data_IF_160254146043
#
_entry.id   IF_160254146043
#
_cell.length_a   1.000
_cell.length_b   1.000
_cell.length_c   1.000
_cell.angle_alpha   90.00
_cell.angle_beta   90.00
_cell.angle_gamma   90.00
#
_symmetry.space_group_name_H-M   'P 1'
#
loop_
_entity.id
_entity.type
_entity.pdbx_description
1 polymer ?
#
# COMPACT_ATOMS: atom_id res chain seq x y z
N UNK A 1 -6.70 -21.66 -22.73
CA UNK A 1 -5.55 -20.12 -23.27
C UNK A 1 -6.59 -18.64 -22.95
N UNK A 2 -7.99 -18.27 -22.44
CA UNK A 2 -8.66 -17.75 -21.79
C UNK A 2 -7.93 -17.15 -20.86
N UNK A 3 -8.18 -18.04 -19.77
CA UNK A 3 -7.49 -17.77 -18.47
C UNK A 3 -6.02 -17.14 -17.85
N UNK A 4 -5.54 -18.02 -18.74
CA UNK A 4 -3.77 -17.44 -19.00
C UNK A 4 -3.68 -15.70 -18.84
N UNK A 5 -4.90 -15.25 -20.42
CA UNK A 5 -4.24 -14.28 -20.33
C UNK A 5 -5.59 -13.03 -19.69
N UNK A 6 -6.53 -13.40 -19.06
CA UNK A 6 -6.75 -12.83 -18.06
C UNK A 6 -5.82 -12.97 -16.65
N UNK A 7 -4.97 -13.33 -16.27
CA UNK A 7 -4.17 -13.73 -14.97
C UNK A 7 -2.98 -12.96 -15.64
N UNK A 8 -2.58 -12.03 -16.93
CA UNK A 8 -1.60 -11.94 -17.50
C UNK A 8 -1.52 -10.17 -16.70
N UNK A 9 -2.33 -9.32 -16.26
CA UNK A 9 -2.31 -7.96 -16.14
C UNK A 9 -1.98 -7.90 -14.67
N UNK A 10 -2.86 -9.15 -13.65
CA UNK A 10 -2.32 -8.72 -12.34
C UNK A 10 -0.84 -9.34 -12.16
N UNK A 11 -0.27 -10.37 -12.73
CA UNK A 11 1.44 -10.91 -12.53
C UNK A 11 2.06 -9.54 -13.12
N UNK A 12 1.72 -8.97 -14.29
CA UNK A 12 2.31 -7.97 -14.72
C UNK A 12 2.25 -6.50 -13.76
N UNK A 13 1.27 -5.89 -13.72
CA UNK A 13 0.99 -4.78 -12.55
C UNK A 13 1.96 -5.80 -10.91
N UNK A 14 1.79 -6.94 -10.09
CA UNK A 14 2.30 -7.42 -9.25
C UNK A 14 3.79 -6.85 -9.64
N UNK A 15 4.45 -7.44 -10.49
CA UNK A 15 5.81 -7.13 -10.83
C UNK A 15 6.36 -5.71 -10.77
N UNK A 16 5.75 -4.80 -11.71
CA UNK A 16 5.92 -3.27 -11.71
C UNK A 16 5.97 -2.83 -10.23
N UNK A 17 5.14 -3.32 -9.17
CA UNK A 17 5.05 -2.97 -7.83
C UNK A 17 6.32 -3.44 -7.19
N UNK A 18 6.51 -4.38 -7.67
CA UNK A 18 8.10 -4.63 -6.74
C UNK A 18 9.02 -3.76 -7.19
N UNK A 19 9.11 -3.76 -8.66
CA UNK A 19 9.93 -2.66 -9.03
C UNK A 19 10.38 -1.37 -8.50
N UNK A 20 9.10 -0.82 -8.34
CA UNK A 20 8.40 0.30 -7.29
C UNK A 20 9.14 0.51 -6.04
N UNK A 21 9.18 -1.06 -5.43
CA UNK A 21 9.26 -1.00 -3.82
C UNK A 21 10.93 -1.00 -4.04
N UNK A 22 11.28 -1.74 -4.75
CA UNK A 22 13.09 -2.06 -5.12
C UNK A 22 13.33 -0.37 -5.43
N UNK A 23 13.44 0.26 -6.24
CA UNK A 23 13.26 1.67 -6.58
C UNK A 23 13.27 2.53 -5.38
N UNK A 24 11.90 2.77 -4.14
CA UNK A 24 12.33 3.16 -2.91
C UNK A 24 13.14 2.55 -2.40
N UNK A 25 13.31 1.43 -1.89
CA UNK A 25 14.25 1.25 -1.17
C UNK A 25 16.02 1.73 -1.42
N UNK A 26 16.18 1.59 -2.99
CA UNK A 26 17.27 2.39 -2.82
C UNK A 26 17.80 3.88 -2.92
N UNK A 27 15.92 4.61 -2.78
CA UNK A 27 15.88 5.85 -2.36
C UNK A 27 15.99 5.99 -0.66
N UNK A 28 15.55 5.08 -0.24
CA UNK A 28 16.10 5.16 1.39
C UNK A 28 17.59 4.76 1.40
N UNK A 29 18.30 4.75 0.58
CA UNK A 29 19.62 3.83 1.21
C UNK A 29 19.08 2.37 2.02
N UNK A 30 18.46 1.80 1.62
CA UNK A 30 18.27 0.48 2.11
C UNK A 30 19.79 -0.43 2.09
N UNK A 31 20.16 -1.64 2.94
CA UNK A 31 21.25 -2.17 2.57
C UNK A 31 20.71 -3.07 1.20
N UNK A 32 21.95 -3.21 0.63
CA UNK A 32 21.87 -4.00 -0.59
C UNK A 32 21.02 -5.28 -0.44
N UNK A 33 21.64 -6.00 0.44
CA UNK A 33 21.17 -7.58 0.71
C UNK A 33 19.71 -7.68 1.28
N UNK A 34 19.12 -6.47 1.15
CA UNK A 34 17.29 -6.90 1.59
C UNK A 34 17.04 -5.83 0.57
N UNK A 35 17.40 -5.61 -0.72
CA UNK A 35 16.55 -5.07 -1.67
C UNK A 35 15.51 -5.55 -2.51
N UNK A 36 15.90 -6.97 -2.48
CA UNK A 36 15.17 -8.34 -3.18
C UNK A 36 13.69 -8.77 -2.33
N UNK A 37 14.02 -8.84 -0.59
CA UNK A 37 13.39 -8.88 0.13
C UNK A 37 11.98 -7.64 0.03
N UNK A 38 12.22 -6.24 -0.04
CA UNK A 38 11.73 -5.19 -0.60
C UNK A 38 10.70 -5.27 -1.85
N UNK A 39 11.84 -5.57 -2.55
CA UNK A 39 10.73 -5.91 -3.98
C UNK A 39 9.56 -7.03 -3.66
N UNK A 40 9.98 -8.09 -2.84
CA UNK A 40 9.19 -9.41 -2.26
C UNK A 40 7.79 -8.95 -1.70
N UNK A 41 8.11 -7.76 -1.01
CA UNK A 41 7.27 -7.07 -0.16
C UNK A 41 6.30 -6.57 -0.61
N UNK A 42 6.72 -5.96 -1.79
CA UNK A 42 5.53 -4.66 -2.09
C UNK A 42 5.14 -5.27 -3.28
N UNK A 43 5.65 -6.73 -4.34
CA UNK A 43 4.96 -7.38 -4.98
C UNK A 43 3.65 -7.93 -3.86
N UNK A 44 4.01 -8.68 -2.78
CA UNK A 44 2.73 -9.38 -1.99
C UNK A 44 1.89 -8.48 -1.49
N UNK A 45 2.70 -7.09 -0.76
CA UNK A 45 1.07 -6.16 -0.70
C UNK A 45 0.39 -5.76 -1.73
N UNK A 46 0.53 -5.48 -3.01
CA UNK A 46 0.08 -5.46 -4.27
C UNK A 46 -0.98 -6.74 -4.60
N UNK A 47 -0.36 -7.66 -4.51
CA UNK A 47 -0.87 -8.93 -5.26
C UNK A 47 -2.19 -9.14 -3.71
N UNK A 48 -1.58 -9.06 -2.64
CA UNK A 48 -2.65 -9.61 -1.63
C UNK A 48 -4.14 -8.56 -1.73
N UNK A 49 -3.69 -6.82 -2.08
CA UNK A 49 -4.84 -6.03 -2.60
C UNK A 49 -5.74 -6.38 -3.63
N UNK A 50 -5.01 -6.62 -4.54
CA UNK A 50 -5.66 -6.92 -5.69
C UNK A 50 -6.47 -8.13 -6.23
N UNK A 51 -6.19 -8.90 -5.10
CA UNK A 51 -7.20 -10.25 -4.57
C UNK A 51 -7.60 -10.21 -3.93
N UNK A 52 -7.56 -9.46 -2.73
CA UNK A 52 -9.02 -9.21 -2.15
C UNK A 52 -9.99 -8.18 -2.34
N UNK A 53 -9.68 -6.84 -3.16
CA UNK A 53 -10.20 -6.55 -4.25
C UNK A 53 -11.27 -6.67 -5.64
N UNK A 54 -10.69 -7.44 -5.94
CA UNK A 54 -11.39 -8.11 -7.39
C UNK A 54 -12.02 -9.58 -7.03
N UNK A 55 -11.06 -10.55 -7.05
CA UNK A 55 -12.10 -11.65 -7.07
C UNK A 55 -12.61 -11.94 -5.62
N UNK A 56 -12.42 -11.19 -4.47
CA UNK A 56 -12.69 -11.47 -3.21
C UNK A 56 -14.00 -10.38 -3.10
N UNK A 57 -14.36 -9.65 -3.90
CA UNK A 57 -15.00 -8.16 -3.96
C UNK A 57 -15.16 -6.98 -2.81
N UNK A 58 -13.90 -7.34 -2.33
CA UNK A 58 -13.38 -6.25 -1.12
C UNK A 58 -13.88 -5.25 -1.12
N UNK A 59 -14.04 -3.80 -0.35
CA UNK A 59 -13.82 -2.83 -0.81
C UNK A 59 -12.09 -2.69 -0.81
N UNK A 60 -11.47 -1.44 -1.27
CA UNK A 60 -10.39 -0.92 -1.89
C UNK A 60 -9.63 -0.85 -0.47
N UNK A 61 -10.33 -0.03 0.49
CA UNK A 61 -9.70 -0.06 1.78
C UNK A 61 -9.75 -1.21 2.61
N UNK A 62 -10.73 -2.29 2.49
CA UNK A 62 -10.25 -3.44 3.56
C UNK A 62 -8.96 -3.89 2.76
N UNK A 63 -9.39 -4.26 1.41
CA UNK A 63 -8.00 -4.85 0.69
C UNK A 63 -6.79 -4.38 1.01
N UNK A 64 -6.62 -2.87 1.11
CA UNK A 64 -5.24 -2.40 1.38
C UNK A 64 -4.83 -2.73 3.09
N UNK A 65 -6.24 -2.71 3.66
CA UNK A 65 -6.00 -2.85 5.26
C UNK A 65 -5.24 -4.39 5.31
N UNK A 66 -5.87 -5.48 4.84
CA UNK A 66 -5.21 -7.20 4.71
C UNK A 66 -3.67 -6.93 3.54
N UNK A 67 -3.62 -6.66 2.36
CA UNK A 67 -2.29 -5.95 2.14
C UNK A 67 -0.71 -5.81 3.33
N UNK A 68 -1.22 -4.40 3.80
CA UNK A 68 -0.80 -3.62 4.77
C UNK A 68 -0.43 -4.66 5.75
N UNK A 69 -0.99 -5.39 6.47
CA UNK A 69 -0.91 -6.02 7.34
C UNK A 69 0.14 -7.11 7.39
N UNK A 70 -0.51 -8.13 6.39
CA UNK A 70 0.62 -9.21 5.29
C UNK A 70 1.80 -8.93 5.30
N UNK A 71 1.86 -7.66 4.63
CA UNK A 71 3.31 -6.89 4.63
C UNK A 71 3.93 -6.90 5.53
N UNK A 72 3.39 -6.86 7.00
CA UNK A 72 3.69 -5.78 8.01
C UNK A 72 3.96 -7.25 8.83
N UNK A 73 3.60 -8.47 8.77
CA UNK A 73 4.08 -9.61 9.63
C UNK A 73 5.18 -10.43 8.92
N UNK A 74 5.37 -9.87 7.25
CA UNK A 74 6.28 -10.73 6.39
C UNK A 74 7.55 -9.93 6.70
N UNK A 75 7.79 -9.19 7.21
CA UNK A 75 8.79 -7.67 7.16
C UNK A 75 8.99 -8.26 8.93
N UNK A 76 8.44 -8.62 10.07
CA UNK A 76 9.08 -8.60 11.21
C UNK A 76 9.71 -10.43 10.68
N UNK A 77 8.64 -11.08 10.46
CA UNK A 77 9.44 -12.21 10.37
C UNK A 77 10.80 -12.31 9.76
N UNK A 78 10.88 -11.51 8.27
CA UNK A 78 12.25 -11.45 7.52
C UNK A 78 13.22 -10.60 8.21
N UNK A 79 12.81 -9.44 9.11
CA UNK A 79 13.85 -8.88 9.35
C UNK A 79 14.91 -9.27 10.91
N UNK A 80 14.13 -10.49 11.86
CA UNK A 80 14.91 -11.23 11.87
C UNK A 80 15.95 -12.39 11.58
N UNK A 81 15.85 -13.08 10.45
CA UNK A 81 16.15 -13.55 9.43
C UNK A 81 17.63 -12.23 8.73
N UNK A 82 16.69 -11.13 8.54
CA UNK A 82 17.76 -10.30 7.72
C UNK A 82 18.83 -9.66 8.11
N UNK A 83 18.68 -9.89 10.06
CA UNK A 83 19.08 -8.74 11.12
C UNK A 83 18.98 -7.60 10.46
N UNK A 84 18.01 -6.94 10.00
CA UNK A 84 17.23 -5.17 9.75
C UNK A 84 16.40 -4.69 10.74
N UNK A 85 16.24 -3.30 10.90
CA UNK A 85 14.66 -3.66 11.42
C UNK A 85 13.96 -3.12 10.81
N UNK A 86 12.76 -3.99 11.14
CA UNK A 86 11.43 -4.27 10.47
C UNK A 86 10.61 -3.13 9.51
N UNK A 87 10.67 -1.76 10.14
CA UNK A 87 10.51 -0.97 9.14
C UNK A 87 11.36 -0.55 7.97
N UNK A 88 12.51 -1.21 7.99
CA UNK A 88 13.35 -1.10 6.78
C UNK A 88 12.65 -1.46 5.47
N UNK A 89 11.80 -3.13 6.14
CA UNK A 89 11.08 -3.64 5.00
C UNK A 89 10.23 -3.06 4.37
N UNK A 90 9.51 -2.94 5.55
CA UNK A 90 8.28 -2.21 5.57
C UNK A 90 7.81 -1.21 4.65
N UNK A 91 8.65 -0.28 5.05
CA UNK A 91 8.26 0.92 4.19
C UNK A 91 8.14 1.25 2.93
N UNK A 92 8.98 0.27 2.25
CA UNK A 92 9.25 0.10 0.57
C UNK A 92 8.31 -0.54 0.23
N UNK A 93 7.99 -1.64 1.16
CA UNK A 93 6.97 -2.80 0.74
C UNK A 93 5.25 -2.13 0.85
N UNK A 94 4.80 -1.20 1.46
CA UNK A 94 3.68 -0.48 1.17
C UNK A 94 3.53 0.18 0.53
N UNK A 95 4.92 1.24 -0.35
CA UNK A 95 4.42 1.75 -1.12
C UNK A 95 3.63 1.87 -2.38
N UNK A 96 3.84 0.86 -2.91
CA UNK A 96 2.77 0.38 -4.15
C UNK A 96 1.17 0.52 -3.44
N UNK A 97 0.82 0.31 -2.51
CA UNK A 97 -0.23 0.92 -2.07
C UNK A 97 -1.19 2.17 -2.09
N UNK A 98 -0.02 3.14 -1.71
CA UNK A 98 -0.11 4.39 -1.78
C UNK A 98 -1.45 4.88 -2.99
N UNK A 99 -2.67 5.13 -2.86
CA UNK A 99 -3.51 5.54 -3.81
C UNK A 99 -3.28 7.36 -4.51
N UNK A 100 -1.86 6.96 -5.26
CA UNK A 100 -1.71 8.04 -5.70
C UNK A 100 -2.13 8.91 -6.84
N UNK A 101 -2.61 8.17 -7.67
CA UNK A 101 -3.78 8.06 -8.69
C UNK A 101 -5.14 9.15 -8.13
N UNK A 102 -5.61 8.47 -7.22
CA UNK A 102 -6.42 9.13 -6.92
C UNK A 102 -6.54 10.20 -5.19
N UNK A 103 -5.15 9.76 -5.13
CA UNK A 103 -5.07 11.29 -4.75
C UNK A 103 -4.83 12.94 -4.95
N UNK A 104 -4.11 12.45 -6.41
CA UNK A 104 -3.70 13.41 -7.25
C UNK A 104 -5.01 13.86 -7.97
N UNK A 105 -5.90 12.98 -8.29
CA UNK A 105 -7.62 13.21 -8.82
C UNK A 105 -8.09 14.52 -7.38
N UNK A 106 -8.06 13.72 -6.46
CA UNK A 106 -8.64 14.52 -5.27
C UNK A 106 -8.57 16.10 -5.03
N UNK A 107 -7.02 15.95 -5.50
CA UNK A 107 -6.26 17.75 -5.11
C UNK A 107 -6.84 18.44 -6.70
N UNK A 108 -6.60 17.95 -7.85
CA UNK A 108 -7.73 18.56 -8.87
C UNK A 108 -9.28 18.99 -8.47
N UNK A 109 -9.62 18.01 -7.98
CA UNK A 109 -11.16 18.17 -7.49
C UNK A 109 -11.45 19.10 -6.75
N UNK A 110 -10.84 19.69 -5.74
CA UNK A 110 -10.59 20.30 -4.86
C UNK A 110 -9.88 21.77 -5.46
N UNK A 111 -8.85 21.75 -6.27
CA UNK A 111 -8.87 22.75 -7.13
C UNK A 111 -9.50 23.42 -7.70
N UNK A 112 -10.10 22.54 -8.66
CA UNK A 112 -11.46 23.24 -9.23
C UNK A 112 -13.12 23.23 -7.96
N UNK A 113 -13.24 23.23 -7.33
CA UNK A 113 -13.86 23.73 -6.35
C UNK A 113 -13.63 24.97 -5.87
N UNK A 114 -12.25 25.20 -5.60
CA UNK A 114 -11.52 26.72 -5.18
C UNK A 114 -11.89 27.98 -6.28
N UNK A 115 -11.86 27.23 -7.20
CA UNK A 115 -11.78 27.92 -8.58
C UNK A 115 -13.17 28.77 -8.81
N UNK A 116 -13.90 27.65 -8.89
CA UNK A 116 -15.17 27.52 -9.40
C UNK A 116 -16.09 29.10 -8.53
N UNK A 117 -16.60 29.86 -9.40
CA UNK A 117 -17.52 30.69 -8.56
C UNK A 117 -18.78 30.34 -7.72
N UNK A 118 -19.21 29.29 -8.49
CA UNK A 118 -20.54 28.48 -7.85
C UNK A 118 -19.92 26.97 -8.44
N UNK A 119 -19.65 26.38 -7.51
CA UNK A 119 -19.67 24.92 -7.38
C UNK A 119 -20.67 24.05 -7.45
N UNK A 120 -20.71 22.90 -8.84
CA UNK A 120 -21.68 22.32 -8.83
C UNK A 120 -21.89 20.95 -7.76
N UNK A 121 -22.75 20.30 -6.98
CA UNK A 121 -23.33 20.22 -6.18
C UNK A 121 -22.81 18.09 -7.08
N UNK A 122 -22.75 18.47 -8.18
CA UNK A 122 -22.33 16.69 -8.53
C UNK A 122 -20.45 16.74 -8.16
N UNK A 123 -20.27 17.93 -8.30
CA UNK A 123 -18.66 18.32 -8.43
C UNK A 123 -18.06 17.83 -6.33
N UNK A 124 -18.69 18.86 -5.81
CA UNK A 124 -18.52 18.85 -4.31
C UNK A 124 -18.84 17.16 -3.68
N UNK A 125 -19.73 16.38 -4.38
CA UNK A 125 -20.14 15.12 -4.14
C UNK A 125 -18.81 14.46 -4.06
N UNK A 126 -17.95 14.60 -5.59
CA UNK A 126 -17.12 13.53 -6.22
C UNK A 126 -16.08 14.46 -5.13
N UNK A 127 -15.35 15.37 -5.37
CA UNK A 127 -14.59 15.77 -4.61
C UNK A 127 -15.03 15.04 -3.11
N UNK A 128 -15.62 15.42 -2.04
CA UNK A 128 -15.50 14.90 -0.96
C UNK A 128 -15.09 13.02 -0.95
N UNK A 129 -16.24 12.09 -1.66
CA UNK A 129 -16.01 10.78 -1.69
C UNK A 129 -14.85 10.60 -2.11
N UNK A 130 -13.76 11.21 -3.18
CA UNK A 130 -12.43 10.75 -3.02
C UNK A 130 -11.77 10.70 -1.99
N UNK A 131 -11.96 12.16 -1.14
CA UNK A 131 -10.88 12.53 -0.08
C UNK A 131 -11.25 11.48 0.96
N UNK A 132 -12.52 11.43 1.52
CA UNK A 132 -12.59 10.05 2.11
C UNK A 132 -11.89 9.04 2.12
N UNK A 133 -12.03 8.66 0.34
CA UNK A 133 -11.59 7.38 -0.14
C UNK A 133 -10.08 7.28 0.47
N UNK A 134 -9.35 8.45 0.22
CA UNK A 134 -8.00 8.51 0.19
C UNK A 134 -7.41 8.49 1.47
N UNK A 135 -8.08 9.53 2.57
CA UNK A 135 -8.10 9.44 3.54
C UNK A 135 -8.21 7.62 4.29
N UNK A 136 -9.38 7.31 4.12
CA UNK A 136 -9.19 5.88 4.47
C UNK A 136 -8.24 4.57 4.24
N UNK A 137 -7.81 4.48 3.17
CA UNK A 137 -6.46 3.69 2.27
C UNK A 137 -5.45 4.27 3.00
N UNK A 138 -5.06 5.45 3.03
CA UNK A 138 -3.97 5.79 3.87
C UNK A 138 -3.62 5.00 5.73
N UNK A 139 -5.07 5.67 6.24
CA UNK A 139 -4.96 5.26 7.18
C UNK A 139 -5.38 3.95 7.29
N UNK A 140 -5.68 2.56 6.63
CA UNK A 140 -5.56 1.16 6.43
C UNK A 140 -4.29 1.03 6.12
N UNK A 141 -3.55 1.94 5.52
CA UNK A 141 -1.84 1.36 5.63
C UNK A 141 -1.12 1.43 6.68
N UNK A 142 -1.81 2.40 7.50
CA UNK A 142 -1.01 2.91 8.62
C UNK A 142 -1.26 2.15 9.71
N UNK A 143 -2.60 1.74 9.55
CA UNK A 143 -2.88 0.79 10.82
C UNK A 143 -2.35 -0.69 10.42
N UNK A 144 -2.52 -0.88 9.04
CA UNK A 144 -2.26 -2.70 9.01
C UNK A 144 -0.89 -2.51 8.95
N UNK A 145 0.02 -1.99 8.80
CA UNK A 145 1.65 -1.03 9.52
C UNK A 145 1.80 -1.66 10.69
N UNK A 146 1.06 -0.69 11.72
CA UNK A 146 1.04 -1.18 12.93
C UNK A 146 0.48 -2.04 13.94
N UNK A 147 -0.02 -3.08 13.39
CA UNK A 147 -0.64 -4.19 13.80
C UNK A 147 0.17 -5.23 14.14
N UNK A 148 1.05 -5.49 13.57
CA UNK A 148 1.72 -6.32 13.30
C UNK A 148 3.39 -5.84 14.83
N UNK A 149 4.06 -4.90 14.86
CA UNK A 149 4.61 -4.01 15.87
C UNK A 149 3.72 -3.93 17.20
N UNK A 150 2.53 -3.72 16.91
CA UNK A 150 2.09 -3.77 18.63
C UNK A 150 1.88 -5.18 18.95
N UNK A 151 1.53 -6.16 18.21
CA UNK A 151 1.67 -7.23 18.65
C UNK A 151 3.10 -7.87 19.42
N UNK A 152 4.33 -7.66 18.40
CA UNK A 152 5.34 -7.90 18.65
C UNK A 152 6.00 -7.45 19.92
N UNK A 153 5.88 -5.67 19.57
CA UNK A 153 6.37 -5.09 20.89
C UNK A 153 5.81 -5.55 22.04
N UNK A 154 4.88 -6.13 22.62
CA UNK A 154 4.77 -6.68 24.24
C UNK A 154 5.26 -7.23 24.62
N UNK A 155 6.05 -8.42 24.13
CA UNK A 155 6.90 -9.46 24.44
C UNK A 155 8.50 -8.77 25.31
N UNK A 156 8.97 -7.64 25.13
CA UNK A 156 10.24 -7.13 25.83
C UNK A 156 9.93 -6.10 26.93
N UNK A 157 9.22 -6.34 28.05
CA UNK A 157 9.29 -5.24 28.85
C UNK A 157 10.96 -4.50 29.06
N UNK A 158 10.93 -3.60 28.92
CA UNK A 158 12.28 -2.84 28.60
C UNK A 158 12.26 -3.17 30.51
N UNK A 159 13.50 -3.87 31.14
CA UNK A 159 14.34 -4.13 32.51
C UNK A 159 15.86 -3.26 31.91
#
# INVERSE_FOLDING_TARGET
MSDLLALWPFVERTFWAGIAALGFSILFNVPVRTLAACAVAGSLAYLTRTLMAGPAGLSAETATLIGATLVGFASVGMSRRLHVPAPVLVMPGVIPLIPGALAFRTMIDLLNLTAAPLPDEALVAIAAVNTFRTILIIGAIAVGVAIPSLIFRRRHPMT
#
